data_IF_601245242932
#
_entry.id   IF_601245242932
#
_cell.length_a   1.000
_cell.length_b   1.000
_cell.length_c   1.000
_cell.angle_alpha   90.00
_cell.angle_beta   90.00
_cell.angle_gamma   90.00
#
_symmetry.space_group_name_H-M   'P 1'
#
loop_
_entity.id
_entity.type
_entity.pdbx_description
1 polymer ?
2 non-polymer ?
3 water ?
#
# COMPACT_ATOMS: atom_id res chain seq x y z
N UNK A 1 -1.63 28.04 25.83
CA UNK A 1 -2.23 26.79 26.31
C UNK A 1 -3.08 26.14 25.23
N UNK A 2 -3.46 24.87 25.45
CA UNK A 2 -4.19 24.13 24.42
C UNK A 2 -5.62 23.79 24.84
N UNK A 3 -6.57 23.99 23.93
CA UNK A 3 -7.97 23.63 24.15
C UNK A 3 -8.37 22.30 23.48
N UNK A 4 -7.38 21.58 22.94
CA UNK A 4 -7.65 20.27 22.32
C UNK A 4 -8.04 19.23 23.38
N UNK A 5 -8.95 18.32 23.02
CA UNK A 5 -9.33 17.24 23.94
C UNK A 5 -8.21 16.20 24.03
N UNK A 6 -8.08 15.50 25.17
CA UNK A 6 -7.06 14.45 25.28
C UNK A 6 -7.38 13.31 24.33
N UNK A 7 -6.35 12.68 23.75
CA UNK A 7 -6.56 11.55 22.88
C UNK A 7 -7.04 10.33 23.66
N UNK A 8 -8.10 9.71 23.18
CA UNK A 8 -8.57 8.44 23.72
C UNK A 8 -8.74 7.44 22.58
N UNK A 9 -7.93 6.38 22.61
CA UNK A 9 -8.05 5.27 21.65
C UNK A 9 -9.46 4.69 21.68
N UNK A 10 -10.13 4.69 20.52
CA UNK A 10 -11.47 4.08 20.40
C UNK A 10 -11.46 2.61 20.82
N UNK A 11 -12.59 2.12 21.30
CA UNK A 11 -12.68 0.71 21.66
C UNK A 11 -12.46 -0.14 20.41
N UNK A 12 -11.82 -1.29 20.58
CA UNK A 12 -11.63 -2.27 19.52
C UNK A 12 -12.95 -2.66 18.85
N UNK A 13 -13.10 -2.36 17.55
CA UNK A 13 -14.39 -2.64 16.91
C UNK A 13 -14.54 -4.08 16.38
N UNK A 14 -13.71 -5.00 16.85
CA UNK A 14 -13.71 -6.39 16.38
C UNK A 14 -13.56 -7.36 17.55
N UNK A 15 -13.78 -8.68 17.32
CA UNK A 15 -13.57 -9.64 18.42
C UNK A 15 -12.15 -9.64 18.97
N UNK A 16 -12.04 -10.14 20.21
CA UNK A 16 -10.76 -10.18 20.93
C UNK A 16 -9.76 -11.16 20.32
N UNK A 17 -10.28 -12.20 19.67
CA UNK A 17 -9.47 -13.26 19.07
C UNK A 17 -9.97 -13.58 17.67
N UNK A 18 -9.13 -14.22 16.88
CA UNK A 18 -9.48 -14.57 15.51
C UNK A 18 -10.33 -15.85 15.39
N UNK A 19 -10.45 -16.56 16.51
CA UNK A 19 -11.42 -17.64 16.77
C UNK A 19 -10.91 -18.41 17.99
N UNK A 20 -11.66 -19.44 18.38
CA UNK A 20 -11.43 -20.26 19.58
C UNK A 20 -12.08 -19.66 20.83
N UNK A 32 3.03 -12.90 20.13
CA UNK A 32 3.47 -13.13 18.76
C UNK A 32 4.01 -11.88 18.10
N UNK A 33 5.06 -12.04 17.30
CA UNK A 33 5.56 -10.98 16.43
C UNK A 33 6.08 -11.59 15.12
N UNK A 34 5.77 -10.96 13.99
CA UNK A 34 6.31 -11.42 12.71
C UNK A 34 7.83 -11.34 12.68
N UNK A 35 8.46 -12.35 12.10
CA UNK A 35 9.87 -12.27 11.77
C UNK A 35 10.04 -11.22 10.66
N UNK A 36 11.26 -10.70 10.51
CA UNK A 36 11.56 -9.83 9.38
C UNK A 36 11.47 -10.60 8.07
N UNK A 37 11.29 -9.90 6.97
CA UNK A 37 11.07 -10.59 5.69
C UNK A 37 12.28 -11.38 5.20
N UNK A 38 13.48 -10.98 5.62
CA UNK A 38 14.68 -11.74 5.28
C UNK A 38 14.72 -13.11 5.96
N UNK A 39 13.95 -13.26 7.06
CA UNK A 39 13.81 -14.56 7.73
C UNK A 39 12.57 -15.30 7.20
N UNK A 40 11.47 -14.56 7.03
CA UNK A 40 10.24 -15.16 6.51
C UNK A 40 10.46 -15.82 5.16
N UNK A 41 11.11 -15.12 4.23
CA UNK A 41 11.40 -15.73 2.94
C UNK A 41 12.71 -16.54 3.00
N UNK A 42 12.62 -17.80 2.58
CA UNK A 42 13.79 -18.67 2.53
C UNK A 42 14.44 -18.62 1.14
N UNK A 43 13.60 -18.71 0.11
CA UNK A 43 14.03 -18.67 -1.28
C UNK A 43 14.86 -17.40 -1.47
N UNK A 44 16.09 -17.55 -1.93
CA UNK A 44 16.98 -16.38 -1.99
C UNK A 44 16.73 -15.56 -3.25
N UNK A 45 16.18 -16.21 -4.25
CA UNK A 45 15.84 -15.54 -5.50
C UNK A 45 14.76 -14.48 -5.26
N UNK A 46 13.74 -14.82 -4.47
CA UNK A 46 12.68 -13.84 -4.18
C UNK A 46 13.22 -12.70 -3.32
N UNK A 47 14.16 -13.02 -2.42
CA UNK A 47 14.73 -11.96 -1.59
C UNK A 47 15.60 -10.98 -2.37
N UNK A 48 16.28 -11.48 -3.41
CA UNK A 48 17.08 -10.63 -4.27
C UNK A 48 16.16 -9.67 -5.02
N UNK A 49 15.04 -10.19 -5.50
CA UNK A 49 14.06 -9.37 -6.20
C UNK A 49 13.46 -8.32 -5.26
N UNK A 50 13.20 -8.70 -4.01
CA UNK A 50 12.60 -7.76 -3.08
C UNK A 50 13.56 -6.59 -2.83
N UNK A 51 14.83 -6.89 -2.60
CA UNK A 51 15.83 -5.84 -2.34
C UNK A 51 15.98 -4.90 -3.53
N UNK A 52 15.90 -5.42 -4.75
CA UNK A 52 15.99 -4.57 -5.93
C UNK A 52 14.78 -3.64 -6.03
N UNK A 53 13.60 -4.16 -5.72
CA UNK A 53 12.38 -3.37 -5.79
C UNK A 53 12.41 -2.24 -4.75
N UNK A 54 12.89 -2.56 -3.55
CA UNK A 54 13.01 -1.56 -2.49
C UNK A 54 13.85 -0.35 -2.95
N UNK A 55 14.86 -0.60 -3.76
CA UNK A 55 15.67 0.48 -4.31
C UNK A 55 14.96 1.24 -5.45
N UNK A 56 14.38 0.52 -6.41
CA UNK A 56 13.98 1.15 -7.68
C UNK A 56 12.47 1.37 -7.90
N UNK A 57 11.62 0.72 -7.11
CA UNK A 57 10.18 0.81 -7.34
C UNK A 57 9.67 2.25 -7.21
N UNK A 58 8.91 2.70 -8.21
CA UNK A 58 8.51 4.10 -8.30
C UNK A 58 7.39 4.46 -7.32
N UNK A 59 6.52 3.50 -7.03
CA UNK A 59 5.43 3.71 -6.07
C UNK A 59 5.97 4.01 -4.68
N UNK A 60 6.99 3.24 -4.27
CA UNK A 60 7.62 3.42 -2.97
C UNK A 60 8.37 4.76 -2.93
N UNK A 61 9.04 5.11 -4.02
CA UNK A 61 9.72 6.39 -4.12
C UNK A 61 8.73 7.55 -3.99
N UNK A 62 7.59 7.46 -4.67
CA UNK A 62 6.54 8.47 -4.52
C UNK A 62 6.08 8.58 -3.06
N UNK A 63 5.88 7.45 -2.39
CA UNK A 63 5.42 7.47 -1.01
C UNK A 63 6.42 8.15 -0.09
N UNK A 64 7.69 7.91 -0.36
CA UNK A 64 8.78 8.54 0.39
C UNK A 64 8.77 10.05 0.19
N UNK A 65 8.56 10.49 -1.05
CA UNK A 65 8.52 11.92 -1.34
C UNK A 65 7.31 12.59 -0.68
N UNK A 66 6.23 11.83 -0.50
CA UNK A 66 5.05 12.38 0.17
C UNK A 66 5.32 12.59 1.66
N UNK A 67 6.18 11.77 2.24
CA UNK A 67 6.59 11.98 3.63
C UNK A 67 7.38 13.28 3.73
N UNK A 68 8.33 13.48 2.81
CA UNK A 68 9.11 14.72 2.79
C UNK A 68 8.25 15.96 2.61
N UNK A 69 7.25 15.87 1.73
CA UNK A 69 6.31 16.97 1.52
C UNK A 69 5.54 17.28 2.79
N UNK A 70 5.07 16.24 3.48
CA UNK A 70 4.30 16.43 4.70
C UNK A 70 5.14 17.04 5.83
N UNK A 71 6.42 16.64 5.90
CA UNK A 71 7.35 17.22 6.87
C UNK A 71 7.54 18.71 6.60
N UNK A 72 7.63 19.09 5.32
CA UNK A 72 7.77 20.48 4.92
C UNK A 72 6.48 21.29 5.19
N UNK A 73 5.33 20.66 4.99
CA UNK A 73 4.06 21.30 5.31
C UNK A 73 3.95 21.55 6.83
N UNK A 74 4.51 20.63 7.61
CA UNK A 74 4.54 20.80 9.05
C UNK A 74 5.42 22.01 9.38
N UNK A 75 6.64 22.03 8.85
CA UNK A 75 7.55 23.16 9.06
C UNK A 75 6.94 24.49 8.60
N UNK A 76 6.18 24.47 7.51
CA UNK A 76 5.49 25.67 7.04
C UNK A 76 4.48 26.19 8.07
N UNK A 77 3.67 25.29 8.61
CA UNK A 77 2.66 25.64 9.60
C UNK A 77 3.30 26.04 10.94
N UNK A 78 4.37 25.36 11.33
CA UNK A 78 5.04 25.70 12.58
C UNK A 78 5.63 27.11 12.53
N UNK A 79 6.00 27.56 11.33
CA UNK A 79 6.61 28.86 11.17
C UNK A 79 5.68 30.01 11.58
N UNK A 80 4.39 29.78 11.42
CA UNK A 80 3.38 30.77 11.83
C UNK A 80 3.36 31.02 13.34
N UNK A 81 4.04 30.17 14.10
CA UNK A 81 4.11 30.37 15.55
C UNK A 81 5.19 31.39 15.97
N UNK A 82 6.10 31.70 15.05
CA UNK A 82 7.28 32.49 15.40
C UNK A 82 7.14 33.94 14.96
N UNK A 83 7.92 34.84 15.60
CA UNK A 83 7.91 36.25 15.19
C UNK A 83 8.36 36.41 13.75
N UNK A 84 7.88 37.45 13.06
CA UNK A 84 8.33 37.77 11.72
C UNK A 84 9.01 39.12 11.74
N UNK A 85 9.91 39.34 10.78
CA UNK A 85 10.51 40.65 10.57
C UNK A 85 10.52 40.97 9.07
N UNK A 86 9.89 42.08 8.71
CA UNK A 86 9.81 42.49 7.31
C UNK A 86 10.05 43.98 7.13
N UNK A 87 10.47 44.36 5.93
CA UNK A 87 10.76 45.74 5.63
C UNK A 87 9.80 46.28 4.60
N UNK A 88 9.63 47.60 4.61
CA UNK A 88 8.73 48.26 3.68
C UNK A 88 9.28 49.64 3.31
N UNK A 89 9.14 50.02 2.05
CA UNK A 89 9.57 51.33 1.60
C UNK A 89 8.52 51.89 0.66
N UNK A 90 8.34 53.21 0.70
CA UNK A 90 7.29 53.83 -0.08
C UNK A 90 7.68 55.25 -0.52
N UNK A 91 7.18 55.65 -1.70
CA UNK A 91 7.28 57.02 -2.14
C UNK A 91 5.89 57.46 -2.49
N UNK A 92 5.51 58.68 -2.11
CA UNK A 92 4.17 59.16 -2.37
C UNK A 92 4.14 60.58 -2.92
N UNK A 93 3.65 60.70 -4.16
CA UNK A 93 3.44 61.98 -4.79
C UNK A 93 1.94 62.22 -4.89
N UNK A 94 1.50 63.45 -4.58
CA UNK A 94 0.08 63.79 -4.61
C UNK A 94 -0.14 65.30 -4.66
N UNK A 95 -1.33 65.71 -5.10
CA UNK A 95 -1.64 67.13 -5.19
C UNK A 95 -3.09 67.40 -5.61
N UNK A 96 -3.50 68.66 -5.44
CA UNK A 96 -4.85 69.10 -5.78
C UNK A 96 -5.07 69.23 -7.29
N UNK A 97 -6.30 68.96 -7.72
CA UNK A 97 -6.65 69.07 -9.13
C UNK A 97 -6.96 70.52 -9.52
N UNK A 98 -7.12 71.37 -8.52
CA UNK A 98 -7.47 72.78 -8.74
C UNK A 98 -7.00 73.63 -7.56
N UNK A 99 -6.61 74.88 -7.84
CA UNK A 99 -6.12 75.79 -6.81
C UNK A 99 -4.60 75.83 -6.81
N UNK A 100 -3.99 75.65 -5.64
CA UNK A 100 -2.56 75.41 -5.61
C UNK A 100 -2.27 74.01 -6.14
N UNK A 101 -1.88 73.94 -7.41
CA UNK A 101 -1.46 72.69 -8.02
C UNK A 101 0.05 72.53 -7.80
N UNK A 102 0.44 72.39 -6.54
CA UNK A 102 1.81 72.09 -6.17
C UNK A 102 1.86 70.69 -5.57
N UNK A 103 2.90 69.92 -5.92
CA UNK A 103 2.96 68.52 -5.55
C UNK A 103 3.55 68.28 -4.16
N UNK A 104 2.80 67.57 -3.31
CA UNK A 104 3.29 67.11 -2.02
C UNK A 104 4.01 65.76 -2.17
N UNK A 105 5.16 65.64 -1.52
CA UNK A 105 5.98 64.45 -1.70
C UNK A 105 6.44 63.95 -0.34
N UNK A 106 6.32 62.64 -0.13
CA UNK A 106 6.73 62.05 1.13
C UNK A 106 7.27 60.65 0.91
N UNK A 107 8.42 60.37 1.53
CA UNK A 107 9.03 59.06 1.47
C UNK A 107 8.98 58.44 2.85
N UNK A 108 8.67 57.15 2.92
CA UNK A 108 8.61 56.48 4.22
C UNK A 108 9.28 55.12 4.20
N UNK A 109 9.64 54.66 5.38
CA UNK A 109 10.41 53.44 5.54
C UNK A 109 9.90 52.75 6.80
N UNK A 110 9.85 51.43 6.75
CA UNK A 110 9.41 50.65 7.89
C UNK A 110 10.21 49.38 8.03
N UNK A 111 10.61 49.10 9.26
CA UNK A 111 11.17 47.81 9.61
C UNK A 111 10.23 47.29 10.68
N UNK A 112 9.46 46.26 10.35
CA UNK A 112 8.36 45.84 11.22
C UNK A 112 8.50 44.42 11.77
N UNK A 113 8.41 44.29 13.09
CA UNK A 113 8.35 42.98 13.72
C UNK A 113 6.91 42.65 14.10
N UNK A 114 6.58 41.36 14.09
CA UNK A 114 5.21 40.92 14.29
C UNK A 114 5.20 39.62 15.07
N UNK A 115 4.26 39.47 16.01
CA UNK A 115 4.19 38.26 16.83
C UNK A 115 2.79 37.99 17.35
N UNK A 116 2.27 36.80 17.04
CA UNK A 116 0.98 36.34 17.55
C UNK A 116 1.25 35.51 18.80
N UNK A 117 0.73 35.94 19.94
CA UNK A 117 1.04 35.30 21.20
C UNK A 117 0.35 33.93 21.39
N UNK A 118 -0.77 33.70 20.71
CA UNK A 118 -1.40 32.37 20.66
C UNK A 118 -1.67 31.81 22.05
N UNK A 119 -2.31 32.62 22.91
CA UNK A 119 -2.54 32.20 24.30
C UNK A 119 -3.43 30.99 24.40
N UNK A 120 -4.42 30.89 23.50
CA UNK A 120 -5.35 29.77 23.56
C UNK A 120 -5.04 28.64 22.56
N UNK A 121 -3.83 28.66 22.00
CA UNK A 121 -3.26 27.55 21.28
C UNK A 121 -3.82 27.25 19.89
N UNK A 122 -4.37 28.26 19.22
CA UNK A 122 -4.84 28.05 17.86
C UNK A 122 -3.72 27.63 16.90
N UNK A 123 -2.64 28.41 16.85
CA UNK A 123 -1.54 28.14 15.93
C UNK A 123 -0.76 26.91 16.37
N UNK A 124 -0.68 26.70 17.68
CA UNK A 124 -0.04 25.51 18.24
C UNK A 124 -0.73 24.23 17.76
N UNK A 125 -2.06 24.24 17.78
CA UNK A 125 -2.82 23.07 17.38
C UNK A 125 -2.90 22.86 15.88
N UNK A 126 -2.91 23.94 15.10
CA UNK A 126 -2.82 23.82 13.65
C UNK A 126 -1.46 23.23 13.30
N UNK A 127 -0.45 23.55 14.09
CA UNK A 127 0.87 22.93 13.90
C UNK A 127 0.88 21.46 14.31
N UNK A 128 0.22 21.12 15.42
CA UNK A 128 0.15 19.74 15.87
C UNK A 128 -0.68 18.86 14.93
N UNK A 129 -1.72 19.43 14.32
CA UNK A 129 -2.48 18.69 13.31
C UNK A 129 -1.57 18.31 12.15
N UNK A 130 -0.78 19.27 11.69
CA UNK A 130 0.10 19.04 10.55
C UNK A 130 1.24 18.08 10.87
N UNK A 131 1.69 18.07 12.13
CA UNK A 131 2.69 17.11 12.56
C UNK A 131 2.10 15.70 12.57
N UNK A 132 0.82 15.61 12.92
CA UNK A 132 0.16 14.31 12.96
C UNK A 132 -0.12 13.81 11.54
N UNK A 133 -0.45 14.71 10.62
CA UNK A 133 -0.52 14.35 9.21
C UNK A 133 0.82 13.81 8.69
N UNK A 134 1.91 14.40 9.16
CA UNK A 134 3.25 13.91 8.82
C UNK A 134 3.50 12.51 9.34
N UNK A 135 3.15 12.28 10.60
CA UNK A 135 3.26 10.94 11.21
C UNK A 135 2.38 9.93 10.49
N UNK A 136 1.17 10.35 10.12
CA UNK A 136 0.27 9.45 9.39
C UNK A 136 0.88 9.10 8.03
N UNK A 137 1.52 10.08 7.41
CA UNK A 137 2.13 9.89 6.10
C UNK A 137 3.34 8.95 6.14
N UNK A 138 4.12 8.99 7.23
CA UNK A 138 5.20 8.01 7.38
C UNK A 138 4.63 6.61 7.46
N UNK A 139 3.50 6.45 8.16
CA UNK A 139 2.87 5.12 8.26
C UNK A 139 2.33 4.65 6.92
N UNK A 140 1.79 5.59 6.14
CA UNK A 140 1.34 5.27 4.79
C UNK A 140 2.51 4.75 3.95
N UNK A 141 3.68 5.34 4.16
CA UNK A 141 4.87 4.94 3.43
C UNK A 141 5.26 3.51 3.83
N UNK A 142 5.09 3.20 5.11
CA UNK A 142 5.42 1.89 5.63
C UNK A 142 4.44 0.85 5.10
N UNK A 143 3.19 1.24 4.89
CA UNK A 143 2.18 0.36 4.29
C UNK A 143 2.51 0.05 2.83
N UNK A 144 2.87 1.08 2.07
CA UNK A 144 3.35 0.91 0.70
C UNK A 144 4.57 -0.03 0.67
N UNK A 145 5.47 0.12 1.64
CA UNK A 145 6.65 -0.71 1.75
C UNK A 145 6.30 -2.21 1.94
N UNK A 146 5.47 -2.52 2.92
CA UNK A 146 5.17 -3.93 3.17
C UNK A 146 4.27 -4.53 2.08
N UNK A 147 3.47 -3.71 1.45
CA UNK A 147 2.66 -4.19 0.33
C UNK A 147 3.55 -4.48 -0.88
N UNK A 148 4.61 -3.70 -1.03
CA UNK A 148 5.56 -3.92 -2.13
C UNK A 148 6.28 -5.27 -1.94
N UNK A 149 6.73 -5.53 -0.72
CA UNK A 149 7.37 -6.80 -0.39
C UNK A 149 6.44 -7.96 -0.73
N UNK A 150 5.19 -7.84 -0.30
CA UNK A 150 4.17 -8.84 -0.57
C UNK A 150 3.92 -9.01 -2.07
N UNK A 151 3.79 -7.89 -2.79
CA UNK A 151 3.49 -7.94 -4.22
C UNK A 151 4.61 -8.53 -5.04
N UNK A 152 5.85 -8.13 -4.73
CA UNK A 152 7.01 -8.72 -5.42
C UNK A 152 7.08 -10.24 -5.20
N UNK A 153 6.94 -10.66 -3.94
CA UNK A 153 6.98 -12.09 -3.64
C UNK A 153 5.89 -12.86 -4.40
N UNK A 154 4.67 -12.35 -4.39
CA UNK A 154 3.58 -13.00 -5.12
C UNK A 154 3.88 -13.09 -6.61
N UNK A 155 4.41 -12.01 -7.20
CA UNK A 155 4.76 -12.02 -8.61
C UNK A 155 5.87 -13.02 -8.92
N UNK A 156 6.79 -13.23 -7.98
CA UNK A 156 7.85 -14.21 -8.20
C UNK A 156 7.26 -15.61 -8.22
N UNK A 157 6.37 -15.91 -7.28
CA UNK A 157 5.77 -17.23 -7.24
C UNK A 157 4.82 -17.46 -8.43
N UNK A 158 4.26 -16.38 -8.96
CA UNK A 158 3.46 -16.46 -10.19
C UNK A 158 4.33 -16.83 -11.39
N UNK A 159 5.51 -16.22 -11.47
CA UNK A 159 6.49 -16.53 -12.50
C UNK A 159 6.91 -18.00 -12.39
N UNK A 160 7.21 -18.44 -11.17
CA UNK A 160 7.61 -19.82 -10.94
C UNK A 160 6.47 -20.81 -11.24
N UNK A 161 5.23 -20.36 -11.04
CA UNK A 161 4.07 -21.18 -11.43
C UNK A 161 4.01 -21.34 -12.95
N UNK A 162 4.24 -20.25 -13.69
CA UNK A 162 4.24 -20.32 -15.14
C UNK A 162 5.30 -21.29 -15.66
N UNK A 163 6.53 -21.20 -15.14
CA UNK A 163 7.58 -22.16 -15.50
C UNK A 163 7.16 -23.60 -15.23
N UNK A 164 6.52 -23.82 -14.08
CA UNK A 164 6.17 -25.18 -13.68
C UNK A 164 5.05 -25.73 -14.55
N UNK A 165 4.07 -24.89 -14.85
CA UNK A 165 2.99 -25.27 -15.76
C UNK A 165 3.55 -25.55 -17.15
N UNK A 166 4.50 -24.73 -17.59
CA UNK A 166 5.09 -24.91 -18.91
C UNK A 166 5.84 -26.23 -18.98
N UNK A 167 6.57 -26.54 -17.92
CA UNK A 167 7.33 -27.78 -17.86
C UNK A 167 6.44 -29.02 -18.00
N UNK A 168 5.36 -29.08 -17.23
CA UNK A 168 4.54 -30.29 -17.31
C UNK A 168 3.76 -30.35 -18.62
N UNK A 169 3.49 -29.20 -19.21
CA UNK A 169 2.82 -29.15 -20.51
C UNK A 169 3.73 -29.80 -21.56
N UNK A 170 5.01 -29.45 -21.53
CA UNK A 170 6.00 -30.03 -22.45
C UNK A 170 6.24 -31.52 -22.20
N UNK A 171 6.22 -31.94 -20.93
CA UNK A 171 6.36 -33.35 -20.60
C UNK A 171 5.15 -34.13 -21.09
N UNK A 172 3.98 -33.51 -20.92
CA UNK A 172 2.74 -34.15 -21.34
C UNK A 172 2.71 -34.29 -22.87
N UNK A 173 3.20 -33.29 -23.59
CA UNK A 173 3.29 -33.38 -25.05
C UNK A 173 4.11 -34.60 -25.48
N UNK A 174 5.28 -34.78 -24.87
CA UNK A 174 6.13 -35.95 -25.16
C UNK A 174 5.38 -37.26 -24.90
N UNK A 175 4.70 -37.35 -23.76
CA UNK A 175 3.89 -38.54 -23.46
C UNK A 175 2.87 -38.82 -24.54
N UNK A 176 2.17 -37.78 -24.97
CA UNK A 176 1.15 -37.94 -26.00
C UNK A 176 1.75 -38.35 -27.34
N UNK A 177 2.92 -37.82 -27.67
CA UNK A 177 3.61 -38.21 -28.91
C UNK A 177 4.03 -39.68 -28.86
N UNK A 178 4.52 -40.12 -27.70
CA UNK A 178 4.85 -41.54 -27.54
C UNK A 178 3.61 -42.43 -27.68
N UNK A 179 2.48 -41.99 -27.14
CA UNK A 179 1.24 -42.76 -27.26
C UNK A 179 0.80 -42.86 -28.70
N UNK A 180 0.81 -41.73 -29.40
CA UNK A 180 0.44 -41.72 -30.80
C UNK A 180 1.32 -42.66 -31.64
N UNK A 181 2.63 -42.61 -31.41
CA UNK A 181 3.55 -43.50 -32.10
C UNK A 181 3.18 -44.96 -31.88
N UNK A 182 2.84 -45.31 -30.65
CA UNK A 182 2.44 -46.67 -30.32
C UNK A 182 1.14 -47.06 -31.03
N UNK A 183 0.14 -46.20 -31.00
CA UNK A 183 -1.13 -46.53 -31.67
C UNK A 183 -0.92 -46.69 -33.19
N UNK A 184 -0.07 -45.85 -33.75
CA UNK A 184 0.32 -45.93 -35.15
C UNK A 184 0.95 -47.28 -35.50
N UNK A 185 1.87 -47.75 -34.67
CA UNK A 185 2.49 -49.05 -34.88
C UNK A 185 1.45 -50.17 -34.81
N UNK A 186 0.60 -50.12 -33.80
CA UNK A 186 -0.48 -51.10 -33.65
C UNK A 186 -1.40 -51.15 -34.86
N UNK A 187 -1.66 -49.98 -35.45
CA UNK A 187 -2.52 -49.88 -36.62
C UNK A 187 -1.93 -50.60 -37.82
N UNK A 188 -0.60 -50.54 -37.95
CA UNK A 188 0.09 -51.18 -39.06
C UNK A 188 0.17 -52.69 -38.87
N UNK A 189 -0.66 -53.22 -37.98
CA UNK A 189 -0.71 -54.65 -37.70
C UNK A 189 -2.16 -55.05 -37.40
N UNK A 190 -3.10 -54.15 -37.68
CA UNK A 190 -4.51 -54.43 -37.50
C UNK A 190 -4.95 -54.44 -36.04
N UNK A 191 -4.04 -54.08 -35.14
CA UNK A 191 -4.29 -54.18 -33.71
C UNK A 191 -5.08 -52.99 -33.15
N UNK A 192 -5.02 -51.86 -33.83
CA UNK A 192 -5.83 -50.70 -33.42
C UNK A 192 -6.68 -50.22 -34.58
N UNK A 193 -7.60 -49.31 -34.30
CA UNK A 193 -8.46 -48.78 -35.36
C UNK A 193 -8.20 -47.28 -35.55
N UNK A 194 -8.83 -46.69 -36.56
CA UNK A 194 -8.53 -45.31 -36.91
C UNK A 194 -9.12 -44.31 -35.90
N UNK A 195 -10.10 -44.75 -35.12
CA UNK A 195 -10.68 -43.89 -34.09
C UNK A 195 -9.66 -43.61 -32.99
N UNK A 196 -9.06 -44.66 -32.46
CA UNK A 196 -8.01 -44.54 -31.45
C UNK A 196 -6.85 -43.68 -31.95
N UNK A 197 -6.43 -43.93 -33.19
CA UNK A 197 -5.34 -43.14 -33.77
C UNK A 197 -5.68 -41.66 -33.76
N UNK A 198 -6.91 -41.33 -34.13
CA UNK A 198 -7.32 -39.93 -34.18
C UNK A 198 -7.46 -39.32 -32.77
N UNK A 199 -7.95 -40.11 -31.82
CA UNK A 199 -8.03 -39.62 -30.45
C UNK A 199 -6.64 -39.27 -29.92
N UNK A 200 -5.68 -40.18 -30.14
CA UNK A 200 -4.28 -39.94 -29.76
C UNK A 200 -3.68 -38.71 -30.46
N UNK A 201 -4.10 -38.50 -31.70
CA UNK A 201 -3.57 -37.40 -32.50
C UNK A 201 -4.07 -36.06 -31.97
N UNK A 202 -5.36 -36.02 -31.61
CA UNK A 202 -5.95 -34.76 -31.18
C UNK A 202 -5.35 -34.15 -29.92
N UNK A 203 -5.09 -34.97 -28.90
CA UNK A 203 -4.61 -34.42 -27.63
C UNK A 203 -3.21 -33.82 -27.75
N UNK A 204 -2.45 -34.29 -28.74
CA UNK A 204 -1.17 -33.66 -29.04
C UNK A 204 -1.41 -32.21 -29.39
N UNK A 205 -2.40 -31.95 -30.23
CA UNK A 205 -2.69 -30.59 -30.65
C UNK A 205 -3.26 -29.73 -29.53
N UNK A 206 -4.11 -30.29 -28.67
CA UNK A 206 -4.63 -29.50 -27.56
C UNK A 206 -3.50 -29.16 -26.59
N UNK A 207 -2.54 -30.08 -26.45
CA UNK A 207 -1.40 -29.84 -25.56
C UNK A 207 -0.47 -28.74 -26.11
N UNK A 208 -0.30 -28.69 -27.44
CA UNK A 208 0.45 -27.59 -28.05
C UNK A 208 -0.21 -26.23 -27.76
N UNK A 209 -1.53 -26.21 -27.71
CA UNK A 209 -2.26 -25.01 -27.33
C UNK A 209 -1.93 -24.62 -25.87
N UNK A 210 -1.89 -25.62 -24.98
CA UNK A 210 -1.52 -25.34 -23.58
C UNK A 210 -0.10 -24.81 -23.42
N UNK A 211 0.84 -25.35 -24.18
CA UNK A 211 2.22 -24.86 -24.15
C UNK A 211 2.29 -23.38 -24.53
N UNK A 212 1.60 -23.02 -25.60
CA UNK A 212 1.55 -21.64 -26.06
C UNK A 212 0.94 -20.74 -24.98
N UNK A 213 -0.08 -21.22 -24.29
CA UNK A 213 -0.69 -20.47 -23.20
C UNK A 213 0.30 -20.23 -22.05
N UNK A 214 1.00 -21.28 -21.65
CA UNK A 214 1.94 -21.17 -20.53
C UNK A 214 3.16 -20.31 -20.89
N UNK A 215 3.58 -20.35 -22.15
CA UNK A 215 4.66 -19.45 -22.58
C UNK A 215 4.21 -17.99 -22.49
N UNK A 216 2.95 -17.74 -22.82
CA UNK A 216 2.40 -16.39 -22.73
C UNK A 216 2.27 -15.94 -21.29
N UNK A 217 1.89 -16.86 -20.42
CA UNK A 217 1.78 -16.54 -18.99
C UNK A 217 3.14 -16.24 -18.38
N UNK A 218 4.17 -16.96 -18.83
CA UNK A 218 5.53 -16.69 -18.37
C UNK A 218 5.97 -15.28 -18.76
N UNK A 219 5.78 -14.93 -20.03
CA UNK A 219 6.16 -13.60 -20.50
C UNK A 219 5.41 -12.50 -19.73
N UNK A 220 4.12 -12.70 -19.49
CA UNK A 220 3.29 -11.80 -18.70
C UNK A 220 3.85 -11.66 -17.28
N UNK A 221 4.19 -12.80 -16.69
CA UNK A 221 4.73 -12.83 -15.33
C UNK A 221 6.01 -12.00 -15.26
N UNK A 222 6.85 -12.17 -16.28
CA UNK A 222 8.12 -11.44 -16.34
C UNK A 222 7.92 -9.93 -16.45
N UNK A 223 6.97 -9.52 -17.28
CA UNK A 223 6.74 -8.08 -17.47
C UNK A 223 6.17 -7.43 -16.21
N UNK A 224 5.32 -8.17 -15.50
CA UNK A 224 4.71 -7.65 -14.26
C UNK A 224 5.79 -7.49 -13.21
N UNK A 225 6.71 -8.44 -13.18
CA UNK A 225 7.85 -8.42 -12.27
C UNK A 225 8.75 -7.19 -12.51
N UNK A 226 9.08 -6.94 -13.77
CA UNK A 226 9.95 -5.81 -14.07
C UNK A 226 9.28 -4.48 -13.72
N UNK A 227 7.96 -4.39 -13.89
CA UNK A 227 7.24 -3.18 -13.50
C UNK A 227 7.34 -2.93 -11.99
N UNK A 228 7.16 -3.98 -11.21
CA UNK A 228 7.29 -3.88 -9.76
C UNK A 228 8.73 -3.56 -9.34
N UNK A 229 9.72 -4.15 -10.01
CA UNK A 229 11.11 -3.91 -9.66
C UNK A 229 11.54 -2.49 -9.98
N UNK A 230 11.00 -1.93 -11.07
CA UNK A 230 11.49 -0.66 -11.58
C UNK A 230 12.87 -0.79 -12.25
N UNK A 231 13.25 -2.01 -12.61
CA UNK A 231 14.52 -2.25 -13.30
C UNK A 231 14.39 -3.45 -14.22
N UNK A 232 15.29 -3.55 -15.19
CA UNK A 232 15.03 -4.45 -16.31
C UNK A 232 16.20 -5.40 -16.61
N UNK A 233 16.91 -5.80 -15.57
CA UNK A 233 17.99 -6.76 -15.70
C UNK A 233 17.46 -8.18 -15.78
N UNK A 234 18.34 -9.17 -15.65
CA UNK A 234 17.94 -10.56 -15.80
C UNK A 234 16.94 -10.99 -14.73
N UNK A 235 15.98 -11.82 -15.13
CA UNK A 235 15.01 -12.37 -14.20
C UNK A 235 15.39 -13.80 -13.89
N UNK A 236 14.92 -14.35 -12.74
CA UNK A 236 15.26 -15.72 -12.36
C UNK A 236 14.79 -16.74 -13.39
N UNK A 237 15.59 -17.78 -13.60
CA UNK A 237 15.20 -18.93 -14.38
C UNK A 237 14.31 -19.80 -13.52
N UNK A 238 13.84 -20.92 -14.05
CA UNK A 238 13.06 -21.89 -13.29
C UNK A 238 13.78 -22.32 -12.02
N UNK A 239 13.09 -22.27 -10.89
CA UNK A 239 13.66 -22.70 -9.61
C UNK A 239 12.86 -23.86 -9.07
N UNK A 240 13.37 -24.48 -8.02
CA UNK A 240 12.54 -25.45 -7.29
C UNK A 240 11.92 -24.73 -6.10
N UNK A 241 10.59 -24.71 -6.10
CA UNK A 241 9.80 -23.97 -5.14
C UNK A 241 8.85 -24.94 -4.44
N UNK A 242 8.74 -24.82 -3.11
CA UNK A 242 7.82 -25.69 -2.36
C UNK A 242 7.36 -24.99 -1.08
N UNK A 243 6.71 -25.74 -0.18
CA UNK A 243 6.22 -25.13 1.05
C UNK A 243 7.33 -24.68 2.02
N UNK A 244 8.58 -25.09 1.76
CA UNK A 244 9.71 -24.64 2.57
C UNK A 244 10.31 -23.31 2.04
N UNK A 245 9.85 -22.86 0.89
CA UNK A 245 10.30 -21.59 0.32
C UNK A 245 9.99 -20.37 1.19
N UNK A 246 9.01 -20.49 2.10
CA UNK A 246 8.75 -19.45 3.10
C UNK A 246 8.62 -20.14 4.44
N UNK A 247 8.76 -19.37 5.52
CA UNK A 247 8.52 -19.87 6.87
C UNK A 247 7.12 -19.47 7.30
N UNK A 248 6.12 -20.26 6.90
CA UNK A 248 4.72 -19.92 7.17
C UNK A 248 4.49 -19.60 8.65
N UNK A 249 3.73 -18.54 8.94
CA UNK A 249 3.62 -18.06 10.31
C UNK A 249 2.97 -19.07 11.24
N UNK A 250 3.54 -19.19 12.44
CA UNK A 250 2.98 -20.05 13.47
C UNK A 250 2.37 -19.19 14.58
N UNK A 251 1.04 -19.18 14.62
CA UNK A 251 0.30 -18.31 15.53
C UNK A 251 -0.21 -19.08 16.74
N UNK A 252 -0.09 -18.47 17.93
CA UNK A 252 -0.64 -19.08 19.16
C UNK A 252 -2.15 -19.25 19.02
N UNK A 253 -2.69 -20.30 19.65
CA UNK A 253 -4.11 -20.61 19.60
C UNK A 253 -5.03 -19.43 19.96
N UNK A 254 -4.68 -18.73 21.04
CA UNK A 254 -5.51 -17.63 21.52
C UNK A 254 -4.99 -16.25 21.17
N UNK A 255 -4.50 -16.10 19.92
CA UNK A 255 -3.90 -14.86 19.47
C UNK A 255 -4.84 -13.65 19.58
N UNK A 256 -4.41 -12.65 20.33
CA UNK A 256 -5.18 -11.43 20.48
C UNK A 256 -5.25 -10.63 19.17
N UNK A 257 -6.42 -10.09 18.85
CA UNK A 257 -6.57 -9.23 17.67
C UNK A 257 -5.86 -7.90 17.85
N UNK A 258 -5.36 -7.64 19.06
CA UNK A 258 -4.55 -6.45 19.30
C UNK A 258 -3.30 -6.40 18.39
N UNK A 259 -2.87 -7.55 17.86
CA UNK A 259 -1.75 -7.54 16.90
C UNK A 259 -2.06 -6.68 15.65
N UNK A 260 -3.35 -6.53 15.32
CA UNK A 260 -3.75 -5.68 14.19
C UNK A 260 -3.31 -4.22 14.36
N UNK A 261 -3.26 -3.76 15.61
CA UNK A 261 -2.92 -2.36 15.90
C UNK A 261 -1.47 -2.02 15.56
N UNK A 262 -0.70 -3.06 15.23
CA UNK A 262 0.67 -2.90 14.74
C UNK A 262 0.75 -2.58 13.24
N UNK A 263 -0.30 -2.90 12.50
CA UNK A 263 -0.33 -2.63 11.06
C UNK A 263 -0.16 -1.14 10.76
N UNK A 264 0.68 -0.83 9.78
CA UNK A 264 0.89 0.57 9.40
C UNK A 264 -0.40 1.26 8.94
N UNK A 265 -1.30 0.58 8.24
CA UNK A 265 -2.55 1.25 7.85
C UNK A 265 -3.39 1.65 9.07
N UNK A 266 -3.35 0.84 10.13
CA UNK A 266 -4.06 1.18 11.36
C UNK A 266 -3.36 2.33 12.10
N UNK A 267 -2.03 2.28 12.14
CA UNK A 267 -1.27 3.35 12.79
C UNK A 267 -1.48 4.67 12.05
N UNK A 268 -1.63 4.58 10.73
CA UNK A 268 -1.92 5.77 9.91
C UNK A 268 -3.24 6.41 10.34
N UNK A 269 -4.30 5.58 10.46
CA UNK A 269 -5.62 6.05 10.85
C UNK A 269 -5.60 6.66 12.26
N UNK A 270 -4.77 6.11 13.13
CA UNK A 270 -4.70 6.61 14.51
C UNK A 270 -4.11 8.02 14.55
N UNK A 271 -3.04 8.25 13.79
CA UNK A 271 -2.44 9.59 13.74
C UNK A 271 -3.38 10.59 13.06
N UNK A 272 -4.15 10.13 12.07
CA UNK A 272 -5.12 11.02 11.44
C UNK A 272 -6.18 11.43 12.48
N UNK A 273 -6.50 10.51 13.38
CA UNK A 273 -7.44 10.80 14.45
C UNK A 273 -6.85 11.81 15.44
N UNK A 274 -5.56 11.67 15.75
CA UNK A 274 -4.91 12.65 16.63
C UNK A 274 -4.85 14.03 15.98
N UNK A 275 -4.71 14.06 14.66
CA UNK A 275 -4.76 15.31 13.91
C UNK A 275 -6.13 15.99 14.03
N UNK A 276 -7.20 15.19 13.99
CA UNK A 276 -8.54 15.75 14.11
C UNK A 276 -8.81 16.28 15.53
N UNK A 277 -8.21 15.64 16.53
CA UNK A 277 -8.24 16.14 17.90
C UNK A 277 -7.62 17.53 18.00
N UNK A 278 -6.44 17.68 17.40
CA UNK A 278 -5.75 18.98 17.40
C UNK A 278 -6.62 20.02 16.69
N UNK A 279 -7.29 19.62 15.61
CA UNK A 279 -8.16 20.54 14.88
C UNK A 279 -9.36 21.02 15.71
N UNK A 280 -9.84 20.18 16.62
CA UNK A 280 -10.89 20.62 17.53
C UNK A 280 -10.34 21.73 18.44
N UNK A 281 -9.11 21.55 18.91
CA UNK A 281 -8.44 22.56 19.71
C UNK A 281 -8.32 23.91 19.01
N UNK A 282 -7.96 23.88 17.73
CA UNK A 282 -7.81 25.11 16.95
C UNK A 282 -9.16 25.79 16.77
N UNK A 283 -10.19 24.98 16.53
CA UNK A 283 -11.55 25.50 16.36
C UNK A 283 -12.10 26.13 17.65
N UNK A 284 -11.81 25.51 18.79
CA UNK A 284 -12.27 26.06 20.07
C UNK A 284 -11.63 27.42 20.38
N UNK A 285 -10.37 27.59 19.99
CA UNK A 285 -9.62 28.81 20.28
C UNK A 285 -10.18 30.03 19.54
N UNK A 286 -10.97 29.79 18.50
CA UNK A 286 -11.55 30.89 17.71
C UNK A 286 -12.54 31.71 18.52
N UNK A 287 -13.10 31.11 19.57
CA UNK A 287 -14.09 31.80 20.40
C UNK A 287 -13.43 32.79 21.35
N UNK A 288 -12.13 32.62 21.58
CA UNK A 288 -11.42 33.37 22.60
C UNK A 288 -10.66 34.54 22.02
N UNK A 289 -10.31 35.53 22.87
CA UNK A 289 -9.54 36.68 22.36
C UNK A 289 -8.19 36.25 21.81
N UNK A 290 -7.68 36.99 20.83
CA UNK A 290 -6.33 36.78 20.34
C UNK A 290 -5.50 38.04 20.56
N UNK A 291 -4.30 37.84 21.08
CA UNK A 291 -3.40 38.93 21.44
C UNK A 291 -2.19 38.90 20.53
N UNK A 292 -1.91 40.05 19.92
CA UNK A 292 -0.79 40.16 19.00
C UNK A 292 0.09 41.33 19.39
N UNK A 293 1.29 41.36 18.84
CA UNK A 293 2.25 42.37 19.20
C UNK A 293 2.97 42.79 17.93
N UNK A 294 2.97 44.09 17.64
CA UNK A 294 3.80 44.61 16.56
C UNK A 294 4.69 45.71 17.11
N UNK A 295 5.92 45.73 16.62
CA UNK A 295 6.93 46.68 17.10
C UNK A 295 7.82 46.99 15.91
N UNK A 296 8.33 48.22 15.84
CA UNK A 296 9.10 48.59 14.67
C UNK A 296 9.90 49.89 14.72
N UNK A 297 10.65 50.10 13.64
CA UNK A 297 11.36 51.33 13.39
C UNK A 297 10.82 51.90 12.09
N UNK A 298 10.61 53.22 12.07
CA UNK A 298 10.05 53.88 10.89
C UNK A 298 10.80 55.17 10.63
N UNK A 299 10.80 55.61 9.37
CA UNK A 299 11.23 56.97 9.02
C UNK A 299 10.24 57.58 8.04
N UNK A 300 10.28 58.91 7.94
CA UNK A 300 9.48 59.62 6.97
C UNK A 300 10.17 60.95 6.66
N UNK A 301 10.24 61.29 5.38
CA UNK A 301 10.85 62.55 4.98
C UNK A 301 10.30 63.00 3.64
N UNK A 302 10.22 64.32 3.45
CA UNK A 302 9.73 64.89 2.20
C UNK A 302 10.83 64.85 1.14
N UNK A 303 12.04 64.53 1.56
CA UNK A 303 13.11 64.31 0.59
C UNK A 303 13.95 63.06 0.88
N UNK A 304 14.48 62.47 -0.19
CA UNK A 304 15.09 61.14 -0.13
C UNK A 304 16.37 61.11 0.69
N UNK A 305 17.11 62.21 0.67
CA UNK A 305 18.44 62.24 1.28
C UNK A 305 18.38 62.14 2.80
N UNK A 306 17.36 62.76 3.39
CA UNK A 306 17.19 62.69 4.83
C UNK A 306 16.20 61.59 5.25
N UNK A 307 16.03 60.60 4.38
CA UNK A 307 15.09 59.50 4.64
C UNK A 307 15.63 58.56 5.73
N UNK A 308 16.94 58.33 5.73
CA UNK A 308 17.53 57.42 6.71
C UNK A 308 18.20 58.14 7.89
N UNK A 309 18.05 59.45 7.95
CA UNK A 309 18.52 60.21 9.11
C UNK A 309 17.74 59.85 10.38
N UNK A 310 18.46 59.66 11.48
CA UNK A 310 17.83 59.38 12.78
C UNK A 310 16.85 60.48 13.15
N UNK A 311 17.11 61.70 12.69
CA UNK A 311 16.20 62.83 12.87
C UNK A 311 14.84 62.59 12.21
N UNK A 312 14.81 61.72 11.20
CA UNK A 312 13.56 61.39 10.52
C UNK A 312 12.89 60.15 11.08
N UNK A 313 13.53 59.52 12.07
CA UNK A 313 13.11 58.21 12.52
C UNK A 313 12.27 58.13 13.79
N UNK A 314 11.55 57.01 13.92
CA UNK A 314 10.75 56.73 15.12
C UNK A 314 10.84 55.26 15.47
N UNK A 315 10.52 54.93 16.72
CA UNK A 315 10.33 53.55 17.12
C UNK A 315 8.90 53.40 17.61
N UNK A 316 8.42 52.15 17.66
CA UNK A 316 7.02 51.90 17.89
C UNK A 316 6.82 50.57 18.62
N UNK A 317 5.75 50.45 19.40
CA UNK A 317 5.45 49.23 20.14
C UNK A 317 3.94 49.18 20.39
N UNK A 318 3.26 48.26 19.72
CA UNK A 318 1.80 48.21 19.72
C UNK A 318 1.24 46.81 19.99
N UNK A 319 0.93 46.51 21.26
CA UNK A 319 0.20 45.27 21.55
C UNK A 319 -1.29 45.47 21.30
N UNK A 320 -1.95 44.42 20.82
CA UNK A 320 -3.33 44.52 20.36
C UNK A 320 -4.15 43.27 20.74
N UNK A 321 -5.43 43.48 21.05
CA UNK A 321 -6.33 42.37 21.35
C UNK A 321 -7.60 42.42 20.49
N UNK A 322 -7.94 41.31 19.85
CA UNK A 322 -9.22 41.20 19.14
C UNK A 322 -10.14 40.27 19.90
N UNK A 323 -11.40 40.66 20.02
CA UNK A 323 -12.37 39.91 20.81
C UNK A 323 -13.62 39.57 20.01
N UNK A 324 -13.77 38.29 19.64
CA UNK A 324 -14.99 37.84 18.96
C UNK A 324 -16.15 37.97 19.94
N UNK A 325 -17.26 38.56 19.51
CA UNK A 325 -18.42 38.71 20.37
C UNK A 325 -19.66 38.01 19.78
N UNK A 326 -20.12 38.49 18.63
CA UNK A 326 -21.20 37.84 17.91
C UNK A 326 -20.87 37.69 16.43
N UNK A 327 -20.92 36.46 15.93
CA UNK A 327 -20.63 36.24 14.54
C UNK A 327 -21.67 35.33 13.86
N UNK A 328 -22.91 35.39 14.36
CA UNK A 328 -24.04 34.71 13.73
C UNK A 328 -23.83 33.21 13.57
N UNK A 329 -22.96 32.64 14.41
CA UNK A 329 -22.73 31.22 14.39
C UNK A 329 -21.62 30.75 13.46
N UNK A 330 -20.79 31.67 12.96
CA UNK A 330 -19.63 31.27 12.16
C UNK A 330 -18.72 30.34 12.95
N UNK A 331 -18.33 30.78 14.14
CA UNK A 331 -17.41 30.02 14.98
C UNK A 331 -17.98 28.69 15.41
N UNK A 332 -19.25 28.68 15.73
CA UNK A 332 -19.93 27.47 16.17
C UNK A 332 -20.05 26.44 15.05
N UNK A 333 -20.38 26.90 13.84
CA UNK A 333 -20.44 25.97 12.70
C UNK A 333 -19.05 25.39 12.43
N UNK A 334 -18.04 26.23 12.52
CA UNK A 334 -16.67 25.79 12.32
C UNK A 334 -16.23 24.73 13.35
N UNK A 335 -16.67 24.90 14.60
CA UNK A 335 -16.37 23.91 15.64
C UNK A 335 -17.13 22.61 15.35
N UNK A 336 -18.40 22.73 14.98
CA UNK A 336 -19.20 21.56 14.62
C UNK A 336 -18.50 20.75 13.54
N UNK A 337 -18.01 21.42 12.50
CA UNK A 337 -17.29 20.75 11.44
C UNK A 337 -16.10 19.96 11.98
N UNK A 338 -15.31 20.59 12.86
CA UNK A 338 -14.13 19.94 13.43
C UNK A 338 -14.52 18.73 14.29
N UNK A 339 -15.60 18.85 15.05
CA UNK A 339 -16.04 17.74 15.88
C UNK A 339 -16.60 16.59 15.04
N UNK A 340 -17.30 16.93 13.98
CA UNK A 340 -17.86 15.89 13.10
C UNK A 340 -16.76 15.19 12.32
N UNK A 341 -15.76 15.95 11.86
CA UNK A 341 -14.61 15.34 11.19
C UNK A 341 -13.81 14.44 12.11
N UNK A 342 -13.79 14.75 13.40
CA UNK A 342 -13.13 13.88 14.37
C UNK A 342 -13.89 12.55 14.50
N UNK A 343 -15.21 12.66 14.52
CA UNK A 343 -16.06 11.49 14.53
C UNK A 343 -15.88 10.64 13.28
N UNK A 344 -15.68 11.29 12.14
CA UNK A 344 -15.37 10.57 10.91
C UNK A 344 -14.02 9.86 11.01
N UNK A 345 -13.06 10.49 11.67
CA UNK A 345 -11.73 9.90 11.85
C UNK A 345 -11.78 8.67 12.75
N UNK A 346 -12.66 8.70 13.74
CA UNK A 346 -12.90 7.55 14.60
C UNK A 346 -13.44 6.41 13.75
N UNK A 347 -14.46 6.71 12.94
CA UNK A 347 -15.08 5.69 12.06
C UNK A 347 -14.07 5.13 11.05
N UNK A 348 -13.24 6.01 10.50
CA UNK A 348 -12.16 5.57 9.60
C UNK A 348 -11.24 4.56 10.28
N UNK A 349 -10.83 4.88 11.51
CA UNK A 349 -10.01 3.98 12.32
C UNK A 349 -10.72 2.63 12.52
N UNK A 350 -12.02 2.65 12.82
CA UNK A 350 -12.75 1.40 13.00
C UNK A 350 -12.87 0.58 11.71
N UNK A 351 -13.02 1.28 10.58
CA UNK A 351 -13.10 0.61 9.29
C UNK A 351 -11.79 -0.11 8.96
N UNK A 352 -10.67 0.51 9.31
CA UNK A 352 -9.39 -0.09 8.95
C UNK A 352 -9.17 -1.35 9.78
N UNK A 353 -9.66 -1.34 11.02
CA UNK A 353 -9.50 -2.49 11.90
C UNK A 353 -10.43 -3.62 11.50
N UNK A 354 -11.68 -3.30 11.20
CA UNK A 354 -12.63 -4.33 10.75
C UNK A 354 -12.17 -4.97 9.44
N UNK A 355 -11.73 -4.16 8.49
CA UNK A 355 -11.10 -4.68 7.28
C UNK A 355 -9.89 -5.59 7.55
N UNK A 356 -8.98 -5.15 8.41
CA UNK A 356 -7.79 -5.93 8.78
C UNK A 356 -8.16 -7.28 9.42
N UNK A 357 -9.13 -7.24 10.33
CA UNK A 357 -9.62 -8.46 10.95
C UNK A 357 -10.14 -9.43 9.88
N UNK A 358 -10.89 -8.90 8.93
CA UNK A 358 -11.46 -9.73 7.87
C UNK A 358 -10.33 -10.36 7.04
N UNK A 359 -9.28 -9.58 6.76
CA UNK A 359 -8.14 -10.12 6.01
C UNK A 359 -7.45 -11.28 6.73
N UNK A 360 -7.20 -11.12 8.02
CA UNK A 360 -6.58 -12.21 8.78
C UNK A 360 -7.50 -13.42 8.88
N UNK A 361 -8.78 -13.17 9.20
CA UNK A 361 -9.74 -14.26 9.32
C UNK A 361 -9.86 -15.06 8.02
N UNK A 362 -9.97 -14.37 6.88
CA UNK A 362 -10.04 -15.05 5.59
C UNK A 362 -8.79 -15.87 5.29
N UNK A 363 -7.61 -15.31 5.57
CA UNK A 363 -6.37 -16.03 5.29
C UNK A 363 -6.26 -17.31 6.12
N UNK A 364 -6.70 -17.25 7.38
CA UNK A 364 -6.67 -18.42 8.25
C UNK A 364 -7.60 -19.51 7.72
N UNK A 365 -8.78 -19.11 7.25
CA UNK A 365 -9.74 -20.05 6.70
C UNK A 365 -9.26 -20.63 5.38
N UNK A 366 -8.58 -19.81 4.58
CA UNK A 366 -8.10 -20.25 3.27
C UNK A 366 -6.93 -21.21 3.45
N UNK A 367 -6.18 -21.01 4.53
CA UNK A 367 -5.04 -21.87 4.86
C UNK A 367 -5.50 -23.31 5.09
N UNK A 368 -6.52 -23.48 5.92
CA UNK A 368 -7.15 -24.77 6.17
C UNK A 368 -7.67 -25.37 4.88
N UNK A 369 -8.38 -24.54 4.12
CA UNK A 369 -8.99 -24.94 2.87
C UNK A 369 -7.93 -25.50 1.93
N UNK A 370 -6.89 -24.72 1.68
CA UNK A 370 -5.88 -25.11 0.70
C UNK A 370 -5.08 -26.34 1.10
N UNK A 371 -4.78 -26.50 2.39
CA UNK A 371 -4.04 -27.68 2.82
C UNK A 371 -4.87 -28.94 2.64
N UNK A 372 -6.17 -28.83 2.89
CA UNK A 372 -7.05 -29.98 2.72
C UNK A 372 -7.34 -30.30 1.24
N UNK A 373 -7.48 -29.29 0.40
CA UNK A 373 -7.63 -29.52 -1.05
C UNK A 373 -6.37 -30.15 -1.63
N UNK A 374 -5.21 -29.65 -1.22
CA UNK A 374 -3.94 -30.15 -1.74
C UNK A 374 -3.73 -31.62 -1.36
N UNK A 375 -4.02 -31.95 -0.11
CA UNK A 375 -3.92 -33.33 0.34
C UNK A 375 -4.85 -34.24 -0.46
N UNK A 376 -6.10 -33.83 -0.64
CA UNK A 376 -7.05 -34.62 -1.42
C UNK A 376 -6.63 -34.75 -2.89
N UNK A 377 -6.16 -33.66 -3.49
CA UNK A 377 -5.75 -33.68 -4.90
C UNK A 377 -4.52 -34.55 -5.13
N UNK A 378 -3.62 -34.61 -4.15
CA UNK A 378 -2.45 -35.50 -4.24
C UNK A 378 -2.88 -36.97 -4.27
N UNK A 379 -3.84 -37.32 -3.43
CA UNK A 379 -4.38 -38.70 -3.42
C UNK A 379 -5.17 -38.98 -4.71
N UNK A 380 -5.91 -37.98 -5.20
CA UNK A 380 -6.60 -38.10 -6.48
C UNK A 380 -5.59 -38.35 -7.61
N UNK A 381 -4.53 -37.55 -7.64
CA UNK A 381 -3.46 -37.73 -8.63
C UNK A 381 -2.87 -39.15 -8.60
N UNK A 382 -2.60 -39.67 -7.40
CA UNK A 382 -2.06 -41.02 -7.28
C UNK A 382 -3.02 -42.06 -7.85
N UNK A 383 -4.31 -41.88 -7.58
CA UNK A 383 -5.31 -42.80 -8.13
C UNK A 383 -5.40 -42.70 -9.66
N UNK A 384 -5.30 -41.49 -10.19
CA UNK A 384 -5.36 -41.28 -11.64
C UNK A 384 -4.17 -41.93 -12.36
N UNK A 385 -2.99 -41.87 -11.74
CA UNK A 385 -1.82 -42.54 -12.31
C UNK A 385 -2.10 -44.04 -12.45
N UNK A 386 -2.65 -44.63 -11.40
CA UNK A 386 -2.92 -46.06 -11.40
C UNK A 386 -3.99 -46.42 -12.45
N UNK A 387 -5.02 -45.59 -12.51
CA UNK A 387 -6.08 -45.75 -13.51
C UNK A 387 -5.50 -45.76 -14.93
N UNK A 388 -4.64 -44.78 -15.21
CA UNK A 388 -3.99 -44.72 -16.53
C UNK A 388 -3.23 -46.00 -16.86
N UNK A 389 -2.42 -46.48 -15.91
CA UNK A 389 -1.65 -47.72 -16.10
C UNK A 389 -2.56 -48.91 -16.33
N UNK A 390 -3.63 -49.01 -15.57
CA UNK A 390 -4.56 -50.13 -15.74
C UNK A 390 -5.31 -50.04 -17.06
N UNK A 391 -5.66 -48.82 -17.48
CA UNK A 391 -6.39 -48.64 -18.74
C UNK A 391 -5.51 -49.06 -19.92
N UNK A 392 -4.23 -48.73 -19.86
CA UNK A 392 -3.30 -49.03 -20.93
C UNK A 392 -3.16 -50.54 -21.10
N UNK A 393 -3.03 -51.25 -19.99
CA UNK A 393 -2.92 -52.72 -20.03
C UNK A 393 -4.17 -53.32 -20.67
N UNK A 394 -5.33 -52.97 -20.16
CA UNK A 394 -6.59 -53.45 -20.71
C UNK A 394 -6.74 -53.08 -22.17
N UNK A 395 -6.33 -51.86 -22.54
CA UNK A 395 -6.48 -51.46 -23.94
C UNK A 395 -5.59 -52.32 -24.85
N UNK A 396 -4.33 -52.55 -24.45
CA UNK A 396 -3.41 -53.36 -25.24
C UNK A 396 -3.89 -54.78 -25.47
N UNK A 397 -4.72 -55.29 -24.56
CA UNK A 397 -5.19 -56.65 -24.65
C UNK A 397 -6.56 -56.73 -25.27
N UNK A 398 -7.04 -55.59 -25.78
CA UNK A 398 -8.29 -55.55 -26.53
C UNK A 398 -9.53 -55.65 -25.67
N UNK A 399 -9.38 -55.43 -24.36
CA UNK A 399 -10.50 -55.58 -23.43
C UNK A 399 -11.35 -54.30 -23.25
N UNK A 400 -10.78 -53.15 -23.59
CA UNK A 400 -11.53 -51.88 -23.55
C UNK A 400 -11.11 -50.97 -24.71
N UNK A 401 -11.91 -49.95 -24.97
CA UNK A 401 -11.61 -49.02 -26.06
C UNK A 401 -10.57 -48.00 -25.64
N UNK A 402 -10.04 -47.26 -26.61
CA UNK A 402 -8.99 -46.32 -26.30
C UNK A 402 -9.53 -45.12 -25.51
N UNK A 403 -10.85 -44.96 -25.49
CA UNK A 403 -11.46 -43.87 -24.69
C UNK A 403 -11.10 -43.99 -23.20
N UNK A 404 -10.91 -45.21 -22.71
CA UNK A 404 -10.46 -45.41 -21.32
C UNK A 404 -9.09 -44.75 -21.10
N UNK A 405 -8.17 -44.96 -22.03
CA UNK A 405 -6.84 -44.34 -21.95
C UNK A 405 -6.90 -42.82 -22.06
N UNK A 406 -7.62 -42.33 -23.07
CA UNK A 406 -7.82 -40.89 -23.27
C UNK A 406 -8.43 -40.20 -22.03
N UNK A 407 -9.49 -40.79 -21.51
CA UNK A 407 -10.18 -40.20 -20.36
C UNK A 407 -9.24 -40.09 -19.17
N UNK A 408 -8.49 -41.16 -18.93
CA UNK A 408 -7.56 -41.18 -17.81
C UNK A 408 -6.38 -40.22 -18.03
N UNK A 409 -5.86 -40.15 -19.25
CA UNK A 409 -4.79 -39.20 -19.60
C UNK A 409 -5.20 -37.74 -19.39
N UNK A 410 -6.38 -37.38 -19.90
CA UNK A 410 -6.92 -36.02 -19.79
C UNK A 410 -7.09 -35.60 -18.34
N UNK A 411 -7.61 -36.51 -17.52
CA UNK A 411 -7.89 -36.20 -16.12
C UNK A 411 -6.59 -36.00 -15.35
N UNK A 412 -5.62 -36.85 -15.69
CA UNK A 412 -4.31 -36.78 -15.06
C UNK A 412 -3.67 -35.43 -15.31
N UNK A 413 -3.63 -35.02 -16.57
CA UNK A 413 -3.01 -33.74 -16.94
C UNK A 413 -3.76 -32.57 -16.31
N UNK A 414 -5.09 -32.64 -16.28
CA UNK A 414 -5.89 -31.59 -15.64
C UNK A 414 -5.59 -31.46 -14.13
N UNK A 415 -5.46 -32.60 -13.46
CA UNK A 415 -5.20 -32.62 -12.03
C UNK A 415 -3.78 -32.15 -11.68
N UNK A 416 -2.79 -32.47 -12.52
CA UNK A 416 -1.44 -31.93 -12.35
C UNK A 416 -1.43 -30.40 -12.41
N UNK A 417 -2.20 -29.84 -13.35
CA UNK A 417 -2.28 -28.38 -13.46
C UNK A 417 -2.97 -27.73 -12.26
N UNK A 418 -4.05 -28.37 -11.81
CA UNK A 418 -4.80 -27.90 -10.66
C UNK A 418 -3.92 -27.91 -9.42
N UNK A 419 -3.16 -28.98 -9.25
CA UNK A 419 -2.30 -29.13 -8.08
C UNK A 419 -1.25 -28.02 -8.06
N UNK A 420 -0.67 -27.69 -9.22
CA UNK A 420 0.28 -26.59 -9.31
C UNK A 420 -0.36 -25.27 -8.89
N UNK A 421 -1.58 -25.03 -9.39
CA UNK A 421 -2.32 -23.81 -9.07
C UNK A 421 -2.68 -23.70 -7.58
N UNK A 422 -2.99 -24.83 -6.96
CA UNK A 422 -3.30 -24.85 -5.52
C UNK A 422 -2.08 -24.54 -4.65
N UNK A 423 -0.93 -25.05 -5.06
CA UNK A 423 0.30 -24.78 -4.31
C UNK A 423 0.72 -23.32 -4.42
N UNK A 424 0.46 -22.72 -5.57
CA UNK A 424 0.67 -21.28 -5.74
C UNK A 424 -0.29 -20.50 -4.84
N UNK A 425 -1.57 -20.86 -4.86
CA UNK A 425 -2.57 -20.18 -4.03
C UNK A 425 -2.16 -20.24 -2.57
N UNK A 426 -1.62 -21.37 -2.15
CA UNK A 426 -1.14 -21.54 -0.77
C UNK A 426 0.03 -20.59 -0.48
N UNK A 427 0.97 -20.45 -1.42
CA UNK A 427 2.06 -19.48 -1.25
C UNK A 427 1.52 -18.07 -1.10
N UNK A 428 0.62 -17.69 -2.02
CA UNK A 428 0.01 -16.36 -1.99
C UNK A 428 -0.69 -16.12 -0.66
N UNK A 429 -1.42 -17.12 -0.20
CA UNK A 429 -2.15 -16.96 1.04
C UNK A 429 -1.22 -16.83 2.24
N UNK A 430 -0.10 -17.55 2.22
CA UNK A 430 0.83 -17.48 3.34
C UNK A 430 1.48 -16.10 3.40
N UNK A 431 1.74 -15.54 2.21
CA UNK A 431 2.29 -14.20 2.08
C UNK A 431 1.27 -13.13 2.51
N UNK A 432 0.00 -13.30 2.12
CA UNK A 432 -1.04 -12.36 2.52
C UNK A 432 -1.26 -12.35 4.03
N UNK A 433 -1.27 -13.54 4.64
CA UNK A 433 -1.39 -13.66 6.09
C UNK A 433 -0.26 -12.91 6.81
N UNK A 434 0.98 -13.21 6.42
CA UNK A 434 2.15 -12.51 6.96
C UNK A 434 2.02 -10.99 6.82
N UNK A 435 1.59 -10.54 5.66
CA UNK A 435 1.47 -9.11 5.40
C UNK A 435 0.31 -8.49 6.20
N UNK A 436 -0.80 -9.21 6.28
CA UNK A 436 -1.98 -8.78 7.06
C UNK A 436 -1.69 -8.69 8.54
N UNK A 437 -0.68 -9.41 9.03
CA UNK A 437 -0.30 -9.35 10.43
C UNK A 437 0.70 -8.22 10.65
N UNK A 438 1.00 -7.49 9.57
CA UNK A 438 1.89 -6.33 9.67
C UNK A 438 3.19 -6.48 8.90
N UNK A 439 3.42 -7.65 8.32
CA UNK A 439 4.66 -7.89 7.60
C UNK A 439 5.88 -7.79 8.50
N UNK A 440 7.04 -7.58 7.90
CA UNK A 440 8.29 -7.55 8.66
C UNK A 440 8.47 -6.29 9.47
X LIG B 1 -4.89 33.64 29.26
X LIG B 1 -3.73 33.74 28.86
X LIG B 1 -5.78 34.83 29.11
X LIG B 1 -5.34 35.93 28.19
X LIG B 1 -6.39 36.64 27.39
X LIG B 1 -7.49 37.35 28.12
X LIG B 1 -2.79 29.52 31.68
X LIG B 1 -1.60 29.79 31.50
X LIG B 1 -3.36 29.72 33.04
X LIG B 1 -2.67 30.70 33.94
X LIG B 1 -3.22 32.09 34.02
X LIG B 1 -2.45 33.14 34.46
X LIG B 1 -2.21 34.30 33.56
X LIG B 1 -5.09 31.35 29.94
X LIG B 1 -5.18 32.70 30.22
X LIG B 1 -3.71 30.77 29.85
X LIG B 1 -3.63 29.60 30.59
X LIG B 1 -3.42 30.54 28.41
#
# INVERSE_FOLDING_TARGET
CSLAPDYQRPAMPVPQQFSLSQNGLVNAADNYQNAGWRTFFVDNQVKTLISEALVNNRDLRMATLKVQEARAQYRLTDADRYPQLNGEGSGSWSGNLKGNTATTREFSTGLNASFDLDFFGRLKNMSEAERQNYLATEEAQRAVHILLVSNVAQSYFNQQLAYAQLQIAEETLRNYQQSYAFVEKQLLTGSSNVLALEQARGVIESTRSDIAKRQGELAQANNALQLLLGSYGKLPQAQTVNSDSLQSVKLPAGLSSQILLQRPDIMEAEHALMAANANIGAARAAFFPSISLTSGISTASSDLSSLFNASSGMWNFIPKIEIPIFNAGRNQANLDIAEIRQQQSVVNYEQKIQNAFKEVADALALRQSLNDQISAQQRYLASLQITLQRARALYQHGAVSYLEVLDAERSLFATRQTLLDLNYARQVNEISLYTALGGGHHHHHH
3PK CA1 OA1 CA2 CA3 CA4 CA5 CB1 OB1 CB2 CB3 CB4 CB5 CB6 CG1 OG1 CG2 OG2 CG3
#
